data_IF_028502240186
#
_entry.id   IF_028502240186
#
_cell.length_a   1.000
_cell.length_b   1.000
_cell.length_c   1.000
_cell.angle_alpha   90.00
_cell.angle_beta   90.00
_cell.angle_gamma   90.00
#
_symmetry.space_group_name_H-M   'P 1'
#
loop_
_entity.id
_entity.type
_entity.pdbx_description
1 polymer ?
#
# COMPACT_ATOMS: atom_id res chain seq x y z
N UNK A 1 11.12 -3.44 11.46
CA UNK A 1 10.54 -4.32 10.08
C UNK A 1 10.75 -3.71 9.08
N UNK A 2 11.12 -3.74 7.71
CA UNK A 2 11.42 -2.95 6.55
C UNK A 2 10.22 -3.86 5.87
N UNK A 3 9.52 -3.36 4.65
CA UNK A 3 8.59 -3.65 3.48
C UNK A 3 10.04 -2.97 2.82
N UNK A 4 10.43 -3.30 1.75
CA UNK A 4 11.27 -2.77 0.52
C UNK A 4 10.58 -3.52 -1.03
N UNK A 5 10.89 -2.24 -1.72
CA UNK A 5 10.52 -2.75 -3.28
C UNK A 5 11.60 -2.80 -3.55
N UNK A 6 11.95 -4.23 -4.34
CA UNK A 6 13.05 -4.59 -5.29
C UNK A 6 12.09 -4.74 -6.67
N UNK A 7 13.28 -4.27 -7.54
CA UNK A 7 14.05 -4.37 -8.77
C UNK A 7 13.15 -4.24 -9.99
N UNK A 8 11.64 -4.27 -10.30
CA UNK A 8 11.28 -4.89 -11.41
C UNK A 8 10.04 -3.59 -11.55
N UNK A 9 10.11 -2.04 -11.68
CA UNK A 9 8.97 -1.28 -12.37
C UNK A 9 8.65 -1.21 -13.84
N UNK A 10 7.49 -1.46 -14.34
CA UNK A 10 7.02 -1.05 -15.11
C UNK A 10 6.22 -0.45 -15.59
N UNK A 11 5.33 0.09 -16.71
CA UNK A 11 4.55 0.72 -17.37
C UNK A 11 3.02 -0.39 -17.37
N UNK A 12 2.26 -0.24 -16.83
CA UNK A 12 1.43 -1.10 -17.33
C UNK A 12 -0.05 -0.11 -18.18
N UNK A 13 -0.24 -1.01 -19.21
CA UNK A 13 -1.39 -0.33 -19.97
C UNK A 13 -2.54 -0.83 -20.31
N UNK A 14 -3.85 -0.43 -19.94
CA UNK A 14 -5.00 -1.09 -20.45
C UNK A 14 -5.71 0.25 -21.40
N UNK A 15 -6.30 0.36 -22.35
CA UNK A 15 -6.61 1.19 -22.98
C UNK A 15 -6.09 2.79 -22.44
N UNK A 16 -6.72 3.47 -22.47
CA UNK A 16 -6.03 4.94 -22.17
C UNK A 16 -5.60 4.90 -20.72
N UNK A 17 -5.56 4.29 -19.71
CA UNK A 17 -5.31 4.34 -18.54
C UNK A 17 -4.12 3.45 -18.23
N UNK A 18 -3.37 4.18 -17.14
CA UNK A 18 -1.59 3.51 -17.38
C UNK A 18 -1.40 3.67 -15.53
N UNK A 19 -0.46 2.76 -15.67
CA UNK A 19 0.14 2.51 -13.84
C UNK A 19 1.44 2.05 -13.89
N UNK A 20 2.03 2.24 -12.87
CA UNK A 20 3.53 1.65 -12.67
C UNK A 20 2.84 0.39 -11.68
N UNK A 21 3.71 -0.85 -11.98
CA UNK A 21 3.23 -1.94 -11.44
C UNK A 21 5.22 -2.67 -11.24
N UNK A 22 5.34 -3.04 -9.95
CA UNK A 22 6.22 -3.50 -9.40
C UNK A 22 5.83 -4.50 -8.54
N UNK A 23 6.92 -5.02 -8.15
CA UNK A 23 7.09 -5.99 -7.05
C UNK A 23 7.46 -5.79 -5.56
N UNK A 24 6.73 -6.56 -4.88
CA UNK A 24 7.19 -6.06 -3.08
C UNK A 24 7.39 -6.95 -2.56
N UNK A 25 8.40 -7.14 -0.98
CA UNK A 25 8.68 -8.00 -0.31
C UNK A 25 8.78 -7.43 1.29
N UNK A 26 8.32 -7.58 2.29
CA UNK A 26 8.61 -7.97 3.69
C UNK A 26 9.67 -8.62 4.27
N UNK A 27 10.33 -7.79 5.27
CA UNK A 27 11.12 -7.74 5.63
C UNK A 27 11.13 -7.82 7.51
N UNK A 28 11.40 -8.80 8.15
CA UNK A 28 11.57 -8.53 9.71
C UNK A 28 13.28 -9.22 9.96
N UNK A 29 14.02 -8.16 10.68
CA UNK A 29 15.61 -8.12 11.12
C UNK A 29 16.03 -8.88 10.48
N UNK A 30 15.78 -8.59 8.76
CA UNK A 30 16.83 -8.19 7.32
C UNK A 30 16.52 -10.17 6.85
N UNK A 31 15.39 -10.78 7.37
CA UNK A 31 14.95 -11.99 6.60
C UNK A 31 13.47 -11.64 6.07
N UNK A 32 13.38 -12.42 4.96
CA UNK A 32 11.73 -12.40 4.11
C UNK A 32 10.85 -12.70 4.98
N UNK A 33 10.06 -12.23 5.43
CA UNK A 33 8.70 -12.81 5.95
C UNK A 33 8.01 -13.37 5.11
N UNK A 34 7.82 -14.91 5.15
CA UNK A 34 6.94 -15.64 4.13
C UNK A 34 6.01 -15.48 3.88
N UNK A 35 5.46 -15.62 2.58
CA UNK A 35 3.80 -15.34 2.16
C UNK A 35 3.80 -13.67 2.07
N UNK A 36 4.88 -12.69 2.62
CA UNK A 36 4.29 -11.36 2.26
C UNK A 36 5.42 -10.52 1.42
N UNK A 37 5.04 -11.27 0.12
CA UNK A 37 5.64 -10.85 -1.11
C UNK A 37 5.02 -10.60 -2.21
N UNK A 38 4.49 -10.35 -3.64
CA UNK A 38 4.00 -10.30 -4.70
C UNK A 38 3.73 -8.98 -5.39
N UNK A 39 2.93 -8.21 -5.95
CA UNK A 39 3.05 -7.17 -6.85
C UNK A 39 2.26 -5.96 -5.96
N UNK A 40 2.51 -5.01 -6.77
CA UNK A 40 2.00 -3.31 -6.19
C UNK A 40 1.79 -2.70 -6.87
N UNK A 41 0.64 -2.12 -7.13
CA UNK A 41 0.47 -0.72 -8.36
C UNK A 41 0.34 0.43 -7.57
N UNK A 42 0.53 1.21 -8.59
CA UNK A 42 0.87 2.95 -7.98
C UNK A 42 0.55 3.82 -9.05
N UNK A 43 0.61 5.05 -9.18
CA UNK A 43 0.66 6.00 -9.57
C UNK A 43 1.58 6.03 -10.88
N UNK A 44 1.33 6.40 -11.93
CA UNK A 44 2.99 6.68 -13.20
C UNK A 44 3.64 7.50 -12.39
N UNK A 45 4.79 6.83 -12.94
CA UNK A 45 5.76 8.16 -12.11
C UNK A 45 6.50 9.05 -13.35
N UNK A 46 7.62 9.91 -12.52
CA UNK A 46 8.37 9.77 -11.93
C UNK A 46 7.89 9.65 -10.49
N UNK A 47 7.90 9.52 -9.52
CA UNK A 47 7.57 10.03 -7.83
C UNK A 47 7.88 11.58 -7.86
N UNK A 48 6.62 11.94 -7.19
CA UNK A 48 6.86 13.52 -6.89
C UNK A 48 6.24 13.72 -5.55
N UNK A 49 6.63 14.17 -4.43
CA UNK A 49 6.33 14.66 -2.82
C UNK A 49 6.30 16.38 -3.13
N UNK A 50 6.02 17.15 -3.64
CA UNK A 50 6.14 18.29 -4.16
C UNK A 50 4.62 18.78 -3.44
N UNK A 51 3.69 18.45 -4.08
CA UNK A 51 2.28 18.73 -4.52
C UNK A 51 1.67 17.61 -4.00
N UNK A 52 0.56 17.99 -3.74
CA UNK A 52 -0.38 16.79 -3.53
C UNK A 52 -1.30 16.75 -4.70
N UNK A 53 -1.99 15.61 -4.79
CA UNK A 53 -3.15 15.53 -6.40
C UNK A 53 -2.85 15.56 -7.60
N UNK A 54 -0.80 15.44 -7.39
CA UNK A 54 -0.72 15.54 -9.00
C UNK A 54 -0.29 14.29 -10.21
N UNK A 55 -1.20 13.38 -9.76
CA UNK A 55 -1.25 12.16 -10.09
C UNK A 55 -0.44 11.20 -10.60
N UNK A 56 0.71 11.76 -9.71
CA UNK A 56 2.44 10.83 -9.44
C UNK A 56 2.03 10.12 -7.84
N UNK A 57 3.24 9.11 -8.84
CA UNK A 57 3.71 8.20 -7.50
C UNK A 57 4.30 8.66 -6.35
N UNK A 58 4.18 8.25 -5.21
CA UNK A 58 5.60 8.82 -4.34
C UNK A 58 6.98 8.52 -4.44
N UNK A 59 7.97 9.79 -4.31
CA UNK A 59 9.43 9.67 -4.70
C UNK A 59 9.72 8.43 -4.48
N UNK A 60 11.31 7.73 -4.96
CA UNK A 60 11.99 6.93 -3.79
C UNK A 60 12.32 7.24 -2.99
N UNK A 61 12.43 6.71 -1.79
CA UNK A 61 13.09 7.23 -0.42
C UNK A 61 12.09 5.71 0.86
N UNK A 62 12.46 6.80 2.22
CA UNK A 62 12.28 5.55 3.34
C UNK A 62 11.30 6.35 3.99
N UNK A 63 10.09 5.66 4.60
CA UNK A 63 8.67 6.29 4.39
C UNK A 63 8.45 5.63 6.20
N UNK A 64 8.25 5.95 6.79
CA UNK A 64 7.48 5.59 8.52
C UNK A 64 6.78 5.33 8.26
N UNK A 65 6.28 3.78 8.66
CA UNK A 65 4.78 2.92 9.00
C UNK A 65 3.97 3.81 9.94
N UNK A 66 2.73 4.17 9.77
CA UNK A 66 1.96 4.29 11.27
C UNK A 66 0.55 3.40 11.47
N UNK A 67 -0.26 3.48 12.14
CA UNK A 67 -1.44 2.66 11.89
C UNK A 67 -2.45 4.24 11.64
N UNK A 68 -3.65 3.83 10.70
CA UNK A 68 -4.37 4.42 10.18
C UNK A 68 -5.32 4.33 10.73
N UNK A 69 -6.07 5.59 11.09
CA UNK A 69 -7.77 5.58 11.59
C UNK A 69 -8.61 7.02 10.77
N UNK A 70 -8.90 6.90 9.54
CA UNK A 70 -9.47 7.16 8.87
C UNK A 70 -11.42 7.04 8.57
N UNK A 71 -12.05 7.61 7.99
CA UNK A 71 -13.41 7.23 8.05
C UNK A 71 -13.69 6.07 6.54
N UNK A 72 -12.48 5.81 6.24
CA UNK A 72 -12.20 5.23 4.41
C UNK A 72 -11.74 3.56 5.07
N UNK A 73 -10.73 3.83 5.88
CA UNK A 73 -9.12 2.99 5.63
C UNK A 73 -8.95 3.15 7.21
N UNK A 74 -8.76 1.72 7.90
CA UNK A 74 -8.49 1.52 9.38
C UNK A 74 -7.20 0.53 9.67
N UNK A 75 -6.16 0.34 10.32
CA UNK A 75 -5.67 -0.86 10.84
C UNK A 75 -6.02 -1.70 11.48
N UNK A 76 -6.88 -1.19 12.13
CA UNK A 76 -7.44 -1.95 13.09
C UNK A 76 -9.26 -1.64 13.02
N UNK A 77 -10.31 -2.84 13.44
CA UNK A 77 -11.60 -2.24 13.81
C UNK A 77 -12.13 -2.08 12.36
N UNK A 78 -11.53 -2.41 10.76
CA UNK A 78 -11.71 -2.35 9.88
C UNK A 78 -12.63 -3.49 9.20
N UNK A 79 -13.70 -2.99 8.49
CA UNK A 79 -14.67 -3.82 8.01
C UNK A 79 -14.74 -5.45 8.20
N UNK A 80 -15.45 -6.13 8.46
CA UNK A 80 -15.16 -7.88 8.54
C UNK A 80 -16.74 -8.14 7.91
N UNK A 81 -17.77 -7.59 7.94
CA UNK A 81 -18.95 -7.76 6.60
C UNK A 81 -18.46 -6.93 5.39
N UNK A 82 -18.84 -7.73 4.07
CA UNK A 82 -18.01 -7.63 3.20
C UNK A 82 -19.17 -7.70 1.96
N UNK A 83 -20.14 -7.12 1.96
CA UNK A 83 -21.47 -7.43 1.08
C UNK A 83 -21.72 -5.74 1.72
N UNK A 84 -21.72 -5.18 0.61
CA UNK A 84 -20.59 -5.32 -0.96
C UNK A 84 -19.58 -5.10 -0.32
N UNK A 85 -18.66 -5.90 -1.34
CA UNK A 85 -16.93 -5.54 -1.36
C UNK A 85 -16.73 -4.04 -1.52
N UNK A 86 -15.80 -3.83 -0.66
CA UNK A 86 -15.19 -2.54 0.15
C UNK A 86 -15.95 -1.28 -0.07
N UNK A 87 -16.59 -2.47 1.53
CA UNK A 87 -17.45 -1.59 2.51
C UNK A 87 -16.43 -0.56 3.10
N UNK A 88 -16.77 0.23 3.89
CA UNK A 88 -15.98 0.68 5.14
C UNK A 88 -15.88 0.78 6.17
N UNK A 89 -15.11 0.50 7.57
CA UNK A 89 -13.46 1.34 7.09
C UNK A 89 -12.70 -0.12 6.09
N UNK A 90 -12.26 0.21 5.35
CA UNK A 90 -11.54 -0.95 4.32
C UNK A 90 -9.96 -0.96 5.31
N UNK A 91 -9.27 -2.34 5.52
CA UNK A 91 -8.21 -2.10 5.72
C UNK A 91 -6.80 -0.97 4.85
N UNK A 92 -6.02 -0.71 5.89
CA UNK A 92 -4.88 -0.08 5.56
C UNK A 92 -3.83 0.35 6.64
N UNK A 93 -2.59 1.02 5.96
CA UNK A 93 -1.22 1.54 7.12
C UNK A 93 -0.96 2.39 6.00
N UNK A 94 -0.42 3.74 6.89
CA UNK A 94 -0.07 4.80 6.50
C UNK A 94 1.33 5.02 6.46
N UNK A 95 1.95 5.69 5.50
CA UNK A 95 3.07 6.21 5.41
C UNK A 95 3.22 7.64 5.81
N UNK A 96 3.88 8.11 6.25
CA UNK A 96 4.33 9.41 6.75
C UNK A 96 5.62 9.85 5.76
N UNK A 97 6.29 10.88 6.15
CA UNK A 97 7.39 11.65 5.40
C UNK A 97 7.24 11.78 4.06
N UNK A 98 6.29 12.11 3.62
CA UNK A 98 5.82 11.77 2.24
C UNK A 98 6.02 13.63 1.60
N UNK A 99 6.63 14.46 2.44
CA UNK A 99 6.84 15.80 2.12
C UNK A 99 5.22 16.49 2.37
N UNK A 100 4.65 17.27 1.22
CA UNK A 100 3.47 18.11 0.86
C UNK A 100 2.27 17.11 0.88
N UNK A 101 2.61 15.89 0.60
CA UNK A 101 1.58 14.98 1.00
C UNK A 101 0.99 14.21 1.81
N UNK A 102 -0.32 13.91 2.13
CA UNK A 102 -0.75 13.78 3.41
C UNK A 102 -1.92 12.11 2.96
N UNK A 103 -1.85 11.49 3.91
CA UNK A 103 -2.83 10.48 3.96
C UNK A 103 -2.24 9.74 2.30
N UNK A 104 -1.27 9.15 2.34
CA UNK A 104 -0.79 8.43 1.46
C UNK A 104 -0.78 7.04 2.37
N UNK A 105 -1.12 5.96 1.56
CA UNK A 105 -1.57 4.37 2.51
C UNK A 105 -1.16 3.39 1.58
N UNK A 106 -0.82 2.33 2.62
CA UNK A 106 -1.00 1.05 2.03
C UNK A 106 -1.94 0.33 1.87
N UNK A 107 -2.93 0.14 1.02
CA UNK A 107 -4.31 -0.42 0.98
C UNK A 107 -5.10 -0.93 -0.22
N UNK A 108 -6.18 -1.89 0.10
CA UNK A 108 -6.72 -2.57 -0.80
C UNK A 108 -7.12 -1.46 -2.44
N UNK A 109 -7.02 -2.55 -3.17
CA UNK A 109 -7.83 -2.39 -4.84
C UNK A 109 -9.32 -1.80 -3.90
N UNK A 110 -10.01 -0.95 -4.57
CA UNK A 110 -11.34 -0.37 -3.82
C UNK A 110 -12.13 -0.43 -5.14
N UNK A 111 -13.60 -1.05 -4.68
CA UNK A 111 -14.74 -1.14 -5.95
C UNK A 111 -15.40 0.10 -5.42
N UNK A 112 -15.22 0.65 -7.08
CA UNK A 112 -16.18 -0.19 -8.64
C UNK A 112 -14.48 0.01 -9.29
N UNK A 113 -13.80 0.94 -8.96
CA UNK A 113 -12.36 1.16 -9.62
C UNK A 113 -11.11 0.11 -9.76
N UNK A 114 -11.21 -0.99 -9.66
CA UNK A 114 -10.16 -1.62 -9.53
C UNK A 114 -8.94 -1.94 -10.36
N UNK A 115 -9.06 -0.50 -11.10
CA UNK A 115 -7.51 -0.42 -11.78
C UNK A 115 -6.11 0.18 -11.30
N UNK A 116 -6.90 1.76 -9.96
CA UNK A 116 -5.62 2.23 -9.49
C UNK A 116 -6.75 3.00 -8.71
N UNK A 117 -6.59 2.84 -7.27
CA UNK A 117 -7.76 3.75 -6.46
C UNK A 117 -7.53 4.64 -5.96
N UNK A 118 -5.95 5.77 -5.83
CA UNK A 118 -6.22 6.76 -5.01
C UNK A 118 -4.32 7.31 -5.84
N UNK A 119 -4.12 8.34 -5.78
CA UNK A 119 -3.02 9.01 -6.22
C UNK A 119 -1.79 9.04 -5.04
N UNK A 120 -0.53 8.54 -5.47
CA UNK A 120 0.31 7.64 -4.56
C UNK A 120 0.31 7.08 -3.57
N UNK A 121 -1.14 6.32 -3.34
CA UNK A 121 -0.91 4.96 -2.34
C UNK A 121 -0.41 4.09 -3.22
N UNK A 122 -0.67 2.72 -2.53
CA UNK A 122 0.04 1.78 -2.75
C UNK A 122 -0.88 0.49 -2.76
N UNK A 123 -1.28 -0.10 -3.88
CA UNK A 123 -2.42 -1.33 -3.91
C UNK A 123 -1.69 -2.57 -4.36
N UNK A 124 -1.64 -3.21 -3.26
CA UNK A 124 -0.96 -4.67 -2.87
C UNK A 124 -1.69 -5.80 -3.93
N UNK A 125 -0.96 -6.54 -4.68
CA UNK A 125 -1.93 -7.28 -5.86
C UNK A 125 -1.11 -8.78 -5.68
N UNK A 126 -1.70 -9.67 -6.65
CA UNK A 126 -1.01 -10.98 -7.11
C UNK A 126 -0.86 -10.24 -8.33
N UNK A 127 0.05 -11.20 -9.27
CA UNK A 127 0.38 -11.00 -10.89
C UNK A 127 -1.08 -10.69 -11.93
N UNK A 128 -0.53 -9.72 -12.44
CA UNK A 128 -1.56 -9.24 -13.41
C UNK A 128 -0.44 -9.70 -14.31
N UNK A 129 -1.58 -9.34 -15.85
CA UNK A 129 -1.09 -9.21 -16.99
C UNK A 129 -1.74 -7.82 -17.47
N UNK A 130 -0.49 -7.18 -18.18
CA UNK A 130 -0.92 -5.57 -18.33
C UNK A 130 -2.15 -4.78 -18.58
N UNK A 131 -3.28 -5.61 -18.90
CA UNK A 131 -4.65 -5.13 -18.78
C UNK A 131 -5.22 -5.57 -18.11
N UNK A 132 -5.18 -6.28 -17.20
CA UNK A 132 -5.45 -6.90 -15.71
C UNK A 132 -6.36 -5.49 -14.87
N UNK A 133 -7.19 -5.95 -14.15
CA UNK A 133 -7.42 -4.83 -13.29
C UNK A 133 -7.01 -5.96 -11.76
N UNK A 134 -6.50 -5.47 -10.78
CA UNK A 134 -6.64 -6.01 -9.36
C UNK A 134 -7.91 -6.94 -9.15
N UNK A 135 -7.51 -7.87 -8.51
CA UNK A 135 -8.57 -8.91 -7.81
C UNK A 135 -8.75 -8.12 -6.18
N UNK A 136 -10.07 -7.73 -6.02
CA UNK A 136 -10.50 -6.96 -4.34
C UNK A 136 -9.77 -7.79 -3.28
N UNK A 137 -10.03 -9.22 -3.49
CA UNK A 137 -9.97 -9.73 -2.22
C UNK A 137 -8.81 -10.24 -2.01
N UNK A 138 -7.84 -10.79 -2.92
CA UNK A 138 -6.38 -11.03 -2.91
C UNK A 138 -5.81 -9.82 -2.49
N UNK A 139 -5.90 -8.53 -2.94
CA UNK A 139 -5.37 -7.01 -2.46
C UNK A 139 -5.82 -7.06 -1.23
N UNK A 140 -7.28 -7.29 -0.75
CA UNK A 140 -7.26 -6.65 0.56
C UNK A 140 -6.53 -8.39 1.80
N UNK A 141 -6.56 -9.47 1.09
CA UNK A 141 -6.14 -10.11 1.73
C UNK A 141 -4.68 -10.45 2.36
N UNK A 142 -3.69 -9.47 1.47
CA UNK A 142 -2.80 -9.19 1.47
C UNK A 142 -2.00 -7.85 2.44
N UNK A 143 -3.02 -7.16 2.01
CA UNK A 143 -2.97 -5.71 3.17
C UNK A 143 -3.12 -6.15 4.79
N UNK A 144 -4.36 -7.10 4.63
CA UNK A 144 -4.43 -7.56 5.97
C UNK A 144 -2.94 -8.37 6.63
N UNK A 145 -2.77 -9.44 5.83
CA UNK A 145 -1.46 -10.39 5.69
C UNK A 145 -0.42 -9.28 6.26
N UNK A 146 -0.08 -8.10 5.96
CA UNK A 146 0.68 -7.29 6.00
C UNK A 146 0.21 -6.49 7.55
N UNK A 147 -0.67 -5.96 7.96
CA UNK A 147 -1.16 -5.57 9.21
C UNK A 147 -0.62 -6.45 9.95
N UNK A 148 -1.44 -7.61 10.05
CA UNK A 148 -1.55 -8.10 10.99
C UNK A 148 0.49 -9.02 11.36
N UNK A 149 1.27 -9.16 10.42
CA UNK A 149 2.54 -8.84 10.85
C UNK A 149 3.28 -7.80 11.38
N UNK A 150 2.80 -6.37 10.74
CA UNK A 150 3.04 -5.19 11.98
C UNK A 150 2.62 -5.39 13.41
N UNK A 151 1.07 -5.98 13.65
CA UNK A 151 1.08 -6.34 14.48
C UNK A 151 1.64 -6.87 15.54
N UNK A 152 1.47 -7.93 14.87
CA UNK A 152 2.80 -9.33 15.93
C UNK A 152 4.16 -8.93 16.23
N UNK A 153 4.86 -7.76 15.23
CA UNK A 153 5.89 -7.34 15.35
C UNK A 153 5.85 -6.14 16.74
N UNK A 154 5.22 -4.99 16.40
CA UNK A 154 4.97 -4.03 17.50
C UNK A 154 3.62 -4.05 18.21
N UNK A 155 2.64 -4.53 18.50
CA UNK A 155 1.39 -4.86 18.89
C UNK A 155 1.02 -3.58 19.78
N UNK A 156 2.36 -2.64 20.78
CA UNK A 156 1.73 -1.61 21.21
C UNK A 156 1.13 -0.63 20.29
N UNK A 157 1.37 -1.02 19.05
CA UNK A 157 1.14 0.37 17.98
C UNK A 157 -0.49 0.26 18.01
N UNK A 158 -0.22 -0.82 17.99
CA UNK A 158 -2.06 -1.25 17.68
C UNK A 158 -3.28 -1.60 18.85
N UNK A 159 -2.72 -1.26 20.22
CA UNK A 159 -3.35 -0.75 21.05
C UNK A 159 -4.98 0.21 21.72
N UNK A 160 -4.66 0.96 20.82
CA UNK A 160 -5.60 2.02 20.69
C UNK A 160 -5.87 1.89 19.18
N UNK A 161 -7.15 3.03 18.99
CA UNK A 161 -7.89 3.54 17.97
C UNK A 161 -7.16 5.19 17.30
N UNK A 162 -5.95 5.22 17.64
CA UNK A 162 -5.40 6.29 17.37
C UNK A 162 -4.15 6.15 16.42
N UNK A 163 -3.96 6.83 15.50
CA UNK A 163 -2.67 6.96 14.15
C UNK A 163 -1.15 7.07 14.90
N UNK A 164 -1.05 6.05 15.23
CA UNK A 164 0.29 5.49 16.04
C UNK A 164 1.63 5.49 15.02
N UNK A 165 2.35 5.57 15.31
CA UNK A 165 3.76 5.43 14.87
C UNK A 165 4.51 4.05 15.13
N UNK A 166 4.76 3.03 13.68
CA UNK A 166 4.90 1.76 14.12
C UNK A 166 6.44 1.74 14.35
N UNK A 167 7.25 1.42 15.75
CA UNK A 167 8.70 1.68 16.12
C UNK A 167 9.19 1.13 15.18
N UNK A 168 9.95 1.27 14.82
CA UNK A 168 11.48 0.40 13.39
C UNK A 168 10.41 -0.29 12.50
N UNK A 169 9.08 0.41 11.77
CA UNK A 169 8.37 -0.01 11.00
C UNK A 169 8.69 0.95 9.86
N UNK A 170 8.79 0.32 8.70
CA UNK A 170 9.30 1.13 7.41
C UNK A 170 8.69 0.84 5.96
N UNK A 171 9.04 1.53 5.12
CA UNK A 171 8.40 1.10 3.84
C UNK A 171 9.81 1.71 2.85
N UNK A 172 10.60 1.51 1.98
CA UNK A 172 11.36 1.45 1.09
C UNK A 172 10.75 0.92 -0.52
N UNK A 173 10.39 2.32 -0.77
CA UNK A 173 10.73 2.75 -2.06
C UNK A 173 11.79 2.77 -2.69
N UNK A 174 11.75 1.65 -3.97
CA UNK A 174 12.91 2.19 -4.69
C UNK A 174 12.75 2.36 -6.13
N UNK A 175 13.64 3.27 -6.04
CA UNK A 175 13.88 3.75 -8.22
C UNK A 175 12.58 4.07 -8.75
N UNK A 176 12.89 4.41 -9.47
CA UNK A 176 11.54 5.23 -10.67
C UNK A 176 11.25 4.76 -11.62
N UNK A 177 9.97 4.55 -12.27
CA UNK A 177 9.65 3.23 -13.16
C UNK A 177 10.03 4.01 -14.88
N UNK A 178 10.91 3.16 -15.71
CA UNK A 178 11.56 3.87 -17.05
C UNK A 178 10.14 3.40 -17.97
#
# INVERSE_FOLDING_TARGET
MGIARPQAQRVQRSGAQSRTYGTYQTFLDGNDVAGLSGWVCECLGPGDNQQADNGKRIEAGGYPLHTHFGDVYQSIGYATDLQPPGSSPMPGIRLEGTGQRYDILIHPARPPTLYLSSVGCLNLTGPLADSETMDFWDSRARVIALIESLRDFAPGAFAASENTRIPDAWIVVEGEPS
#
